data_IF_019642159761
#
_entry.id   IF_019642159761
#
_cell.length_a   1.000
_cell.length_b   1.000
_cell.length_c   1.000
_cell.angle_alpha   90.00
_cell.angle_beta   90.00
_cell.angle_gamma   90.00
#
_symmetry.space_group_name_H-M   'P 1'
#
loop_
_entity.id
_entity.type
_entity.pdbx_description
1 polymer ?
#
# COMPACT_ATOMS: atom_id res chain seq x y z
N UNK A 1 36.19 -38.23 19.79
CA UNK A 1 36.02 -37.25 20.31
C UNK A 1 35.39 -36.24 19.02
N UNK A 2 34.29 -35.90 18.75
CA UNK A 2 33.83 -35.03 17.85
C UNK A 2 32.71 -34.13 17.93
N UNK A 3 33.24 -33.37 18.04
CA UNK A 3 32.32 -32.04 19.22
C UNK A 3 31.44 -31.88 17.72
N UNK A 4 29.74 -31.87 17.97
CA UNK A 4 28.81 -31.54 17.99
C UNK A 4 28.64 -29.48 17.88
N UNK A 5 28.55 -29.06 17.08
CA UNK A 5 28.11 -27.57 16.61
C UNK A 5 26.45 -27.61 16.87
N UNK A 6 25.94 -27.60 17.96
CA UNK A 6 24.48 -27.30 17.90
C UNK A 6 24.47 -25.81 17.33
N UNK A 7 23.16 -25.50 16.10
CA UNK A 7 23.51 -24.10 15.28
C UNK A 7 21.68 -23.78 16.30
N UNK A 8 21.78 -23.17 17.55
CA UNK A 8 20.72 -22.27 17.56
C UNK A 8 19.81 -21.74 16.30
N UNK A 9 19.10 -22.16 15.93
CA UNK A 9 17.82 -21.74 15.21
C UNK A 9 17.60 -20.79 15.98
N UNK A 10 17.94 -19.56 15.92
CA UNK A 10 16.96 -18.14 16.55
C UNK A 10 15.77 -18.23 15.73
N UNK A 11 14.46 -18.82 16.19
CA UNK A 11 13.47 -18.82 16.12
C UNK A 11 12.81 -17.03 16.27
N UNK A 12 13.30 -15.81 15.19
CA UNK A 12 12.89 -14.96 15.16
C UNK A 12 11.27 -15.08 14.13
N UNK A 13 10.43 -14.48 15.43
CA UNK A 13 9.14 -14.34 15.18
C UNK A 13 9.17 -13.57 13.94
N UNK A 14 8.93 -13.84 13.19
CA UNK A 14 8.72 -12.47 12.09
C UNK A 14 7.10 -12.30 11.61
N UNK A 15 7.26 -11.54 13.50
CA UNK A 15 6.44 -10.06 13.40
C UNK A 15 6.86 -8.85 12.40
N UNK A 16 6.25 -9.64 11.06
CA UNK A 16 7.09 -8.42 9.88
C UNK A 16 5.72 -7.17 10.33
N UNK A 17 7.00 -6.06 10.53
CA UNK A 17 6.12 -4.73 11.08
C UNK A 17 5.37 -4.24 9.55
N UNK A 18 4.08 -4.66 9.65
CA UNK A 18 3.39 -4.18 8.99
C UNK A 18 3.38 -2.76 8.57
N UNK A 19 3.99 -1.97 7.90
CA UNK A 19 4.22 -0.45 7.40
C UNK A 19 3.13 0.05 6.41
N UNK A 20 2.30 -1.17 6.27
CA UNK A 20 1.11 -0.94 5.60
C UNK A 20 0.46 0.32 6.36
N UNK A 21 0.64 1.65 6.76
CA UNK A 21 -0.47 2.54 6.76
C UNK A 21 -1.61 2.81 6.06
N UNK A 22 -2.28 1.31 6.16
CA UNK A 22 -3.44 1.58 6.04
C UNK A 22 -4.40 1.48 7.74
N UNK A 23 -5.48 2.63 7.73
CA UNK A 23 -5.49 2.67 8.87
C UNK A 23 -6.08 1.05 9.67
N UNK A 24 -6.40 1.11 11.13
CA UNK A 24 -6.16 -0.06 11.57
C UNK A 24 -8.01 -0.32 11.21
N UNK A 25 -7.91 -1.62 11.31
CA UNK A 25 -9.37 -2.53 10.50
C UNK A 25 -10.17 -2.26 11.72
N UNK A 26 -11.23 -1.64 10.96
CA UNK A 26 -12.79 -1.72 11.93
C UNK A 26 -13.01 0.07 11.73
N UNK A 27 -12.44 1.13 11.40
CA UNK A 27 -12.42 2.82 10.84
C UNK A 27 -13.49 2.85 9.66
N UNK A 28 -13.61 1.74 8.60
CA UNK A 28 -14.67 1.57 7.57
C UNK A 28 -15.47 1.70 7.67
N UNK A 29 -16.18 0.72 8.18
CA UNK A 29 -18.05 1.01 8.43
C UNK A 29 -18.86 2.59 8.96
N UNK A 30 -18.55 3.52 7.70
CA UNK A 30 -19.09 4.48 7.39
C UNK A 30 -20.44 3.89 6.52
N UNK A 31 -21.47 4.10 7.03
CA UNK A 31 -22.72 3.66 6.09
C UNK A 31 -22.80 5.10 5.23
N UNK A 32 -22.23 6.34 5.42
CA UNK A 32 -22.17 6.98 4.65
C UNK A 32 -21.45 6.80 3.30
N UNK A 33 -21.96 6.83 2.33
CA UNK A 33 -20.90 7.17 0.20
C UNK A 33 -19.82 7.94 0.80
N UNK A 34 -18.71 8.05 0.18
CA UNK A 34 -17.68 8.75 0.39
C UNK A 34 -17.96 10.00 -0.73
N UNK A 35 -18.90 9.61 -1.42
CA UNK A 35 -19.27 10.98 -2.20
C UNK A 35 -20.36 11.82 -1.40
N UNK A 36 -20.68 11.68 0.01
CA UNK A 36 -21.53 11.79 0.73
C UNK A 36 -20.93 12.73 1.22
N UNK A 37 -19.50 12.55 1.90
CA UNK A 37 -18.51 13.03 2.99
C UNK A 37 -18.19 14.55 2.85
N UNK A 38 -18.54 15.26 3.45
CA UNK A 38 -18.49 16.68 3.89
C UNK A 38 -16.92 16.96 3.29
N UNK A 39 -16.59 18.23 2.98
CA UNK A 39 -15.16 18.46 2.92
C UNK A 39 -14.02 18.76 3.95
N UNK A 40 -14.81 18.86 4.94
CA UNK A 40 -13.76 18.73 6.74
C UNK A 40 -13.43 17.21 6.54
N UNK A 41 -14.58 15.91 6.53
CA UNK A 41 -14.54 14.48 6.83
C UNK A 41 -13.23 13.93 5.35
N UNK A 42 -13.11 14.61 4.70
CA UNK A 42 -12.38 14.69 3.12
C UNK A 42 -10.81 15.09 3.50
N UNK A 43 -10.78 15.95 4.26
CA UNK A 43 -9.75 16.33 4.68
C UNK A 43 -9.01 15.57 5.46
N UNK A 44 -9.49 15.97 6.40
CA UNK A 44 -9.68 14.49 7.93
C UNK A 44 -8.73 12.79 7.19
N UNK A 45 -9.75 12.63 6.10
CA UNK A 45 -9.42 11.40 5.62
C UNK A 45 -7.88 11.28 4.80
N UNK A 46 -7.41 12.24 4.22
CA UNK A 46 -6.32 12.68 3.74
C UNK A 46 -5.52 12.98 4.43
N UNK A 47 -5.28 13.58 5.63
CA UNK A 47 -4.52 13.46 6.66
C UNK A 47 -4.03 12.51 7.34
N UNK A 48 -4.87 11.84 7.96
CA UNK A 48 -5.42 10.69 8.91
C UNK A 48 -4.62 9.56 8.21
N UNK A 49 -4.78 9.04 7.00
CA UNK A 49 -4.53 8.07 6.23
C UNK A 49 -3.52 8.33 5.35
N UNK A 50 -2.47 9.45 5.64
CA UNK A 50 -1.15 9.67 5.21
C UNK A 50 -1.17 10.33 3.62
N UNK A 51 -2.03 10.45 3.15
CA UNK A 51 -1.97 10.76 1.81
C UNK A 51 -0.71 11.69 1.57
N UNK A 52 -0.91 13.01 2.24
CA UNK A 52 -0.20 13.88 2.43
C UNK A 52 1.39 13.52 2.39
N UNK A 53 1.49 12.41 2.77
CA UNK A 53 3.27 12.03 3.35
C UNK A 53 3.60 11.38 1.90
N UNK A 54 5.20 11.53 2.35
CA UNK A 54 5.86 11.53 0.88
C UNK A 54 5.90 9.78 1.26
N UNK A 55 6.54 8.89 0.35
CA UNK A 55 7.02 7.47 0.13
C UNK A 55 8.44 7.82 -0.24
N UNK A 56 9.11 6.85 0.80
CA UNK A 56 10.46 6.56 0.10
C UNK A 56 10.79 5.42 -0.45
N UNK A 57 11.17 5.19 -1.70
CA UNK A 57 11.48 3.82 -2.46
C UNK A 57 13.11 3.83 -3.06
N UNK A 58 13.92 3.09 -1.92
CA UNK A 58 15.14 3.20 -1.34
C UNK A 58 15.55 1.70 -1.22
N UNK A 59 15.04 1.49 -0.76
CA UNK A 59 14.61 -0.43 -0.41
C UNK A 59 14.17 -1.59 -0.81
N UNK A 60 15.08 -2.93 -0.78
CA UNK A 60 14.43 -3.87 -0.86
C UNK A 60 12.79 -4.32 -0.23
N UNK A 61 13.08 -4.02 1.29
CA UNK A 61 11.56 -3.97 2.01
C UNK A 61 10.18 -3.81 1.65
N UNK A 62 10.46 -2.62 0.17
CA UNK A 62 9.41 -2.19 -0.45
C UNK A 62 8.98 -0.59 0.29
N UNK A 63 8.33 -0.11 -0.16
CA UNK A 63 8.08 1.48 -0.23
C UNK A 63 7.98 1.37 1.25
N UNK A 64 8.74 2.66 2.21
CA UNK A 64 8.21 3.14 3.73
C UNK A 64 7.79 4.60 3.53
N UNK A 65 6.33 4.58 4.33
CA UNK A 65 6.01 6.26 4.38
C UNK A 65 7.07 6.69 5.20
N UNK A 66 7.12 8.64 4.92
CA UNK A 66 8.14 9.30 5.48
C UNK A 66 7.00 9.27 6.88
N UNK A 67 7.81 10.25 7.59
CA UNK A 67 8.00 10.59 9.67
C UNK A 67 6.73 11.80 9.06
N UNK A 68 7.09 12.87 8.35
CA UNK A 68 6.52 13.90 8.14
C UNK A 68 5.48 14.13 6.79
N UNK A 69 4.71 15.01 7.10
CA UNK A 69 3.68 15.28 6.25
C UNK A 69 4.68 16.35 4.85
N UNK A 70 3.97 16.04 3.59
CA UNK A 70 4.80 16.67 3.02
C UNK A 70 4.23 17.60 1.67
N UNK A 71 2.83 18.07 1.43
CA UNK A 71 1.53 18.61 1.10
C UNK A 71 0.93 18.81 1.99
N UNK A 72 0.48 20.04 1.39
CA UNK A 72 -1.07 20.32 1.90
C UNK A 72 -1.93 20.66 0.86
N UNK A 73 -2.86 20.11 0.96
CA UNK A 73 -4.31 20.34 -0.19
C UNK A 73 -4.76 21.82 0.01
N UNK A 74 -4.21 22.65 -0.89
CA UNK A 74 -4.84 24.06 -1.23
C UNK A 74 -5.86 24.17 -1.93
N UNK A 75 -6.43 23.55 -3.05
CA UNK A 75 -8.09 23.48 -3.82
C UNK A 75 -8.90 23.70 -2.63
N UNK A 76 -9.69 24.83 -3.56
CA UNK A 76 -11.26 25.02 -2.64
C UNK A 76 -11.98 23.90 -3.77
N UNK A 77 -11.55 23.32 -4.78
CA UNK A 77 -12.24 22.37 -5.48
C UNK A 77 -12.06 21.38 -4.92
N UNK A 78 -13.75 20.41 -5.10
CA UNK A 78 -13.85 19.44 -4.07
C UNK A 78 -12.69 18.27 -5.45
N UNK A 79 -12.13 17.07 -4.08
CA UNK A 79 -11.33 16.70 -4.79
C UNK A 79 -11.89 15.31 -5.88
N UNK A 80 -11.33 14.89 -6.36
CA UNK A 80 -11.51 14.07 -7.63
C UNK A 80 -11.28 12.69 -6.90
N UNK A 81 -12.81 12.55 -5.72
CA UNK A 81 -13.06 11.11 -5.79
C UNK A 81 -13.63 9.85 -6.92
N UNK A 82 -13.51 9.20 -7.18
CA UNK A 82 -14.32 8.18 -7.97
C UNK A 82 -14.63 6.68 -7.70
N UNK A 83 -15.47 6.62 -7.71
CA UNK A 83 -16.40 4.91 -6.66
C UNK A 83 -15.94 4.29 -7.88
N UNK A 84 -14.86 3.10 -7.72
CA UNK A 84 -14.92 2.19 -8.51
C UNK A 84 -15.15 0.68 -8.14
N UNK A 85 -16.67 0.40 -8.68
CA UNK A 85 -17.35 -0.85 -8.74
C UNK A 85 -17.39 -2.19 -9.18
N UNK A 86 -15.78 -2.07 -9.69
CA UNK A 86 -15.29 -2.81 -10.61
C UNK A 86 -14.26 -3.80 -9.54
N UNK A 87 -14.06 -4.87 -10.32
CA UNK A 87 -13.34 -6.54 -9.21
C UNK A 87 -12.25 -6.38 -10.44
N UNK A 88 -11.50 -5.92 -10.52
CA UNK A 88 -9.95 -5.69 -10.89
C UNK A 88 -9.08 -7.18 -10.84
N UNK A 89 -8.52 -8.51 -11.62
CA UNK A 89 -7.53 -9.00 -11.59
C UNK A 89 -6.51 -9.13 -12.01
N UNK A 90 -5.49 -9.12 -12.11
CA UNK A 90 -3.89 -9.42 -13.12
C UNK A 90 -3.00 -9.18 -12.14
N UNK A 91 -1.99 -10.23 -13.10
CA UNK A 91 -0.51 -10.87 -12.83
C UNK A 91 0.53 -10.42 -13.10
N UNK A 92 1.35 -10.01 -12.02
CA UNK A 92 2.72 -8.90 -12.12
C UNK A 92 3.56 -10.27 -11.84
N UNK A 93 4.42 -10.16 -13.22
CA UNK A 93 5.88 -11.01 -12.86
C UNK A 93 6.79 -10.07 -12.61
N UNK A 94 7.31 -10.59 -11.06
CA UNK A 94 8.20 -9.75 -10.67
C UNK A 94 9.63 -10.12 -11.19
N UNK A 95 10.88 -9.33 -11.31
CA UNK A 95 12.13 -9.55 -11.70
C UNK A 95 13.30 -9.94 -10.70
N UNK A 96 13.14 -9.54 -9.08
CA UNK A 96 13.65 -9.98 -8.25
C UNK A 96 12.82 -9.15 -7.08
N UNK A 97 13.14 -9.75 -5.84
CA UNK A 97 12.78 -9.38 -4.26
C UNK A 97 12.13 -8.34 -3.98
N UNK A 98 13.23 -7.13 -4.58
CA UNK A 98 12.37 -5.64 -4.06
C UNK A 98 11.06 -5.45 -4.73
N UNK A 99 10.91 -6.04 -5.99
CA UNK A 99 9.69 -5.79 -6.98
C UNK A 99 8.48 -6.90 -6.58
N UNK A 100 8.73 -7.49 -5.71
CA UNK A 100 8.25 -8.81 -5.51
C UNK A 100 7.36 -8.20 -4.35
N UNK A 101 8.58 -7.15 -3.63
CA UNK A 101 8.19 -6.74 -1.80
C UNK A 101 7.45 -5.00 -2.19
N UNK A 102 7.63 -4.39 -3.51
CA UNK A 102 6.39 -3.34 -3.99
C UNK A 102 5.32 -3.94 -4.13
N UNK A 103 4.57 -4.69 -4.86
CA UNK A 103 3.61 -5.13 -5.41
C UNK A 103 2.95 -6.08 -4.40
N UNK A 104 3.82 -6.67 -3.39
CA UNK A 104 3.05 -7.36 -2.11
C UNK A 104 2.51 -6.34 -1.09
N UNK A 105 3.12 -5.16 -1.67
CA UNK A 105 2.56 -3.61 -0.39
C UNK A 105 1.42 -3.30 -1.36
N UNK A 106 0.95 -3.68 -2.17
CA UNK A 106 0.37 -2.83 -3.13
C UNK A 106 0.54 -1.73 -4.14
N UNK A 107 1.78 -2.05 -4.41
CA UNK A 107 2.33 -0.77 -5.25
C UNK A 107 3.18 -1.24 -6.50
N UNK A 108 2.58 -0.88 -7.73
CA UNK A 108 2.85 -1.15 -8.82
C UNK A 108 4.26 -0.77 -9.54
N UNK A 109 4.64 -2.33 -10.05
CA UNK A 109 5.85 -2.20 -10.59
C UNK A 109 5.73 -0.88 -11.75
N UNK A 110 5.05 -0.76 -12.15
CA UNK A 110 4.25 0.16 -13.53
C UNK A 110 4.04 1.95 -12.50
N UNK A 111 3.82 1.69 -11.33
CA UNK A 111 3.53 2.56 -10.73
C UNK A 111 5.35 3.59 -11.42
N UNK A 112 6.38 3.24 -11.64
CA UNK A 112 6.99 3.18 -12.22
C UNK A 112 7.18 3.57 -14.00
N UNK A 113 6.57 2.69 -14.61
CA UNK A 113 5.93 2.80 -16.03
C UNK A 113 4.41 2.11 -16.86
N UNK A 114 3.33 2.63 -15.98
CA UNK A 114 2.71 2.95 -16.76
C UNK A 114 1.57 1.96 -17.00
N UNK A 115 0.46 1.09 -15.69
CA UNK A 115 -0.78 0.64 -15.76
C UNK A 115 -0.44 -0.36 -14.61
N UNK A 116 -1.94 -0.70 -13.66
CA UNK A 116 -1.85 -1.33 -12.77
C UNK A 116 -2.39 -2.82 -12.15
N UNK A 117 -2.13 -3.41 -12.02
CA UNK A 117 -2.28 -5.27 -11.71
C UNK A 117 -2.54 -5.49 -9.86
N UNK A 118 -3.52 -6.13 -9.76
CA UNK A 118 -4.26 -6.05 -8.31
C UNK A 118 -5.70 -6.89 -8.17
N UNK A 119 -6.01 -8.01 -7.57
CA UNK A 119 -7.81 -8.27 -7.28
C UNK A 119 -8.16 -7.63 -6.16
N UNK A 120 -9.13 -6.92 -6.61
CA UNK A 120 -9.66 -5.93 -5.95
C UNK A 120 -11.52 -5.96 -6.19
N UNK A 121 -12.06 -5.53 -4.67
CA UNK A 121 -13.81 -5.62 -4.57
C UNK A 121 -13.66 -4.24 -3.86
N UNK A 122 -14.01 -3.41 -4.79
CA UNK A 122 -14.59 -1.87 -4.49
C UNK A 122 -13.49 -0.66 -3.66
N UNK A 123 -13.04 0.33 -5.00
CA UNK A 123 -12.31 0.91 -4.76
C UNK A 123 -12.68 2.52 -4.23
N UNK A 124 -12.28 3.32 -4.10
CA UNK A 124 -12.70 5.01 -3.94
C UNK A 124 -10.55 5.53 -4.66
N UNK A 125 -11.07 5.74 -5.75
CA UNK A 125 -9.33 6.28 -6.64
C UNK A 125 -9.81 7.63 -5.66
N UNK A 126 -8.93 8.36 -4.98
CA UNK A 126 -8.41 9.63 -5.38
C UNK A 126 -7.75 9.69 -6.50
N UNK A 127 -7.92 11.04 -6.71
CA UNK A 127 -6.98 11.54 -7.45
C UNK A 127 -6.85 13.11 -7.03
N UNK A 128 -5.19 13.23 -6.74
CA UNK A 128 -4.69 14.73 -6.36
C UNK A 128 -4.15 15.22 -7.48
N UNK A 129 -4.27 16.67 -7.90
CA UNK A 129 -3.94 17.45 -9.01
C UNK A 129 -2.07 18.05 -8.23
N UNK A 130 -1.47 18.02 -8.93
CA UNK A 130 0.06 18.79 -8.33
C UNK A 130 -0.55 19.98 -8.32
N UNK A 131 -1.27 20.84 -9.19
CA UNK A 131 -1.38 22.33 -8.68
C UNK A 131 -2.74 22.49 -7.59
N UNK A 132 -2.65 21.53 -7.36
CA UNK A 132 -3.74 21.50 -5.84
C UNK A 132 -3.03 21.35 -4.22
N UNK A 133 -1.72 21.16 -4.93
CA UNK A 133 -0.85 20.47 -3.53
C UNK A 133 -0.36 21.41 -3.55
N UNK A 134 0.05 22.33 -2.12
CA UNK A 134 1.40 23.03 -1.87
C UNK A 134 2.32 22.10 -0.55
N UNK A 135 3.60 22.70 -0.79
CA UNK A 135 4.61 22.25 0.21
C UNK A 135 4.11 22.94 1.20
N UNK A 136 4.18 21.80 2.80
CA UNK A 136 4.63 22.17 3.80
C UNK A 136 5.66 23.45 4.55
N UNK A 137 5.70 24.21 4.79
CA UNK A 137 6.20 25.53 5.15
C UNK A 137 7.99 24.78 5.99
N UNK A 138 7.68 23.74 6.88
CA UNK A 138 8.37 23.06 7.66
C UNK A 138 9.72 22.06 6.28
N UNK A 139 8.80 21.12 5.19
CA UNK A 139 9.80 20.72 4.19
C UNK A 139 10.40 21.93 3.27
N UNK A 140 10.15 23.08 3.05
CA UNK A 140 10.77 24.06 2.36
C UNK A 140 11.55 24.57 3.08
N UNK A 141 11.89 25.07 4.82
CA UNK A 141 12.54 25.24 5.33
C UNK A 141 13.98 23.96 5.30
N UNK A 142 13.57 23.08 5.86
CA UNK A 142 14.30 21.61 5.64
C UNK A 142 15.57 21.89 4.98
N UNK A 143 14.73 21.98 2.84
CA UNK A 143 15.55 22.17 2.02
C UNK A 143 16.16 23.14 1.90
N UNK A 144 15.50 24.07 2.38
CA UNK A 144 16.51 25.72 2.18
C UNK A 144 17.56 25.36 2.81
N UNK A 145 17.52 25.02 4.35
CA UNK A 145 18.84 24.53 5.18
C UNK A 145 19.58 23.23 4.67
N UNK A 146 19.34 22.48 4.19
CA UNK A 146 20.03 21.73 3.76
C UNK A 146 21.14 22.46 2.56
N UNK A 147 20.33 23.19 1.85
CA UNK A 147 21.08 23.70 0.22
C UNK A 147 21.70 24.66 0.62
N UNK A 148 21.67 25.14 1.94
CA UNK A 148 22.67 26.42 2.82
C UNK A 148 23.99 26.12 2.90
N UNK A 149 24.07 25.00 3.42
CA UNK A 149 25.54 24.22 3.21
C UNK A 149 26.34 24.76 2.85
N UNK A 150 28.01 24.98 3.51
CA UNK A 150 29.11 25.49 2.39
C UNK A 150 29.69 24.55 1.78
N UNK A 151 29.73 22.87 1.75
CA UNK A 151 30.26 22.00 1.07
C UNK A 151 29.05 21.33 0.01
N UNK A 152 29.59 20.84 -0.98
CA UNK A 152 29.08 20.55 -1.60
C UNK A 152 28.41 18.70 -1.33
N UNK A 153 29.24 18.32 -0.72
CA UNK A 153 28.95 16.91 -0.08
C UNK A 153 28.34 17.50 1.27
N UNK A 154 28.38 18.33 1.93
CA UNK A 154 27.60 18.58 3.32
C UNK A 154 25.85 18.81 2.66
N UNK A 155 25.78 19.69 1.78
CA UNK A 155 24.45 19.34 0.88
C UNK A 155 23.90 18.32 0.35
N UNK A 156 24.98 17.41 -0.36
CA UNK A 156 23.84 16.60 -0.56
C UNK A 156 23.70 15.17 0.64
N UNK A 157 24.30 15.06 1.67
CA UNK A 157 24.01 14.13 2.70
C UNK A 157 22.89 14.80 3.77
N UNK A 158 22.82 16.36 3.45
CA UNK A 158 21.74 16.95 4.32
C UNK A 158 20.34 16.69 3.42
N UNK A 159 20.60 17.22 1.73
CA UNK A 159 19.64 17.01 1.20
C UNK A 159 18.64 15.48 1.45
N UNK A 160 19.76 14.40 1.48
CA UNK A 160 19.79 12.80 1.21
C UNK A 160 18.89 12.54 2.97
N UNK A 161 18.97 13.14 4.16
CA UNK A 161 18.32 12.88 5.42
C UNK A 161 17.20 13.82 5.21
N UNK A 162 16.81 15.00 4.52
CA UNK A 162 15.43 15.74 3.95
C UNK A 162 14.70 14.95 3.41
N UNK A 163 15.09 13.97 2.58
CA UNK A 163 14.20 12.91 1.80
C UNK A 163 14.18 11.40 2.62
N UNK A 164 15.04 11.34 3.53
CA UNK A 164 14.98 10.26 4.17
C UNK A 164 13.70 10.22 5.73
N UNK A 165 13.63 11.60 5.99
CA UNK A 165 12.72 11.90 7.01
C UNK A 165 10.73 12.12 6.93
N UNK A 166 11.17 12.65 5.09
CA UNK A 166 9.92 13.30 4.56
C UNK A 166 9.23 12.33 3.17
N UNK A 167 10.24 11.08 2.41
CA UNK A 167 10.26 10.49 1.65
C UNK A 167 10.56 11.17 -0.04
N UNK A 168 11.06 9.99 -0.97
CA UNK A 168 11.29 10.31 -2.26
C UNK A 168 10.37 11.13 -3.24
N UNK A 169 8.80 10.56 -2.80
CA UNK A 169 7.86 11.13 -3.97
C UNK A 169 6.52 10.80 -2.73
N UNK A 170 5.59 11.66 -3.89
CA UNK A 170 3.91 12.45 -2.71
C UNK A 170 3.28 11.00 -4.17
N UNK A 171 2.40 10.35 -3.84
CA UNK A 171 1.71 9.38 -4.38
C UNK A 171 0.28 10.60 -4.63
N UNK A 172 0.02 10.73 -5.96
CA UNK A 172 -1.00 11.35 -6.55
C UNK A 172 -2.04 10.65 -6.99
N UNK A 173 -2.30 9.28 -6.83
CA UNK A 173 -3.27 8.68 -6.86
C UNK A 173 -2.87 7.50 -6.10
N UNK A 174 -4.32 7.06 -5.28
CA UNK A 174 -4.30 6.33 -4.55
C UNK A 174 -5.88 5.56 -4.19
N UNK A 175 -5.64 3.95 -4.36
CA UNK A 175 -7.08 3.62 -3.93
C UNK A 175 -7.59 3.25 -2.78
N UNK A 176 -8.39 3.56 -2.38
CA UNK A 176 -8.67 3.34 -0.92
C UNK A 176 -9.73 2.53 -1.02
N UNK A 177 -9.39 0.85 -0.39
CA UNK A 177 -10.57 0.03 -0.37
C UNK A 177 -9.97 -1.61 0.59
N UNK A 178 -10.11 -2.83 -0.71
CA UNK A 178 -9.79 -3.69 0.05
C UNK A 178 -9.11 -4.66 -0.88
N UNK A 179 -8.09 -5.23 -1.01
CA UNK A 179 -6.93 -5.95 -1.87
C UNK A 179 -6.67 -7.26 -1.40
N UNK A 180 -6.17 -7.94 -2.14
CA UNK A 180 -5.14 -9.38 -1.87
C UNK A 180 -4.46 -9.51 -2.55
N UNK A 181 -3.46 -9.52 -1.92
CA UNK A 181 -1.98 -9.69 -3.31
C UNK A 181 -1.36 -11.11 -2.53
N UNK A 182 -1.36 -11.94 -3.64
CA UNK A 182 -0.65 -13.34 -3.61
C UNK A 182 0.67 -13.37 -4.54
N UNK A 183 1.71 -13.27 -3.58
CA UNK A 183 3.12 -13.86 -4.68
C UNK A 183 3.93 -15.31 -4.79
N UNK A 184 3.80 -15.94 -5.85
CA UNK A 184 4.63 -16.90 -5.34
C UNK A 184 5.29 -17.10 -6.88
N UNK A 185 5.34 -18.48 -6.81
CA UNK A 185 6.76 -18.65 -8.45
C UNK A 185 4.80 -18.87 -9.68
N UNK A 186 5.50 -18.60 -10.97
CA UNK A 186 4.61 -18.20 -11.94
C UNK A 186 4.21 -19.45 -11.99
N UNK A 187 4.65 -20.53 -12.19
CA UNK A 187 3.82 -21.96 -12.11
C UNK A 187 2.71 -22.27 -11.55
N UNK A 188 3.18 -21.75 -9.40
CA UNK A 188 1.90 -22.14 -9.05
C UNK A 188 1.01 -20.74 -9.39
N UNK A 189 1.44 -19.44 -9.63
CA UNK A 189 0.16 -19.08 -9.39
C UNK A 189 -0.32 -18.89 -10.90
N UNK A 190 -0.28 -19.30 -12.00
CA UNK A 190 -0.59 -19.42 -12.80
C UNK A 190 -2.07 -20.76 -12.91
N UNK A 191 -1.66 -21.75 -11.72
CA UNK A 191 -2.57 -22.97 -11.79
C UNK A 191 -3.69 -22.02 -10.54
N UNK A 192 -3.40 -20.80 -10.54
CA UNK A 192 -5.09 -20.35 -9.48
C UNK A 192 -5.95 -19.87 -10.65
N UNK A 193 -5.47 -18.68 -11.46
CA UNK A 193 -5.79 -17.75 -12.64
C UNK A 193 -6.44 -18.78 -13.32
N UNK A 194 -6.10 -20.05 -13.66
CA UNK A 194 -7.14 -20.92 -14.27
C UNK A 194 -8.01 -21.21 -13.90
N UNK A 195 -8.16 -21.60 -12.32
CA UNK A 195 -9.59 -21.61 -11.54
C UNK A 195 -10.38 -20.83 -11.32
N UNK A 196 -9.60 -19.73 -11.43
CA UNK A 196 -10.92 -18.39 -10.84
C UNK A 196 -11.88 -18.69 -9.40
N UNK A 197 -11.51 -19.80 -8.63
CA UNK A 197 -12.38 -19.86 -7.99
C UNK A 197 -11.46 -19.85 -6.43
N UNK A 198 -12.95 -19.84 -5.53
CA UNK A 198 -12.50 -19.36 -4.12
C UNK A 198 -11.26 -20.28 -3.67
N UNK A 199 -11.58 -21.70 -3.97
CA UNK A 199 -10.62 -22.87 -3.89
C UNK A 199 -9.18 -22.99 -3.93
N UNK A 200 -9.14 -21.72 -5.35
CA UNK A 200 -7.92 -21.80 -5.69
C UNK A 200 -6.82 -20.77 -4.26
N UNK A 201 -7.68 -19.52 -3.78
CA UNK A 201 -7.06 -18.89 -3.06
C UNK A 201 -6.69 -19.70 -1.66
N UNK A 202 -7.71 -20.22 -1.35
CA UNK A 202 -7.65 -21.56 -0.08
C UNK A 202 -6.26 -22.12 -0.55
N UNK A 203 -6.04 -22.65 -1.68
CA UNK A 203 -4.81 -23.80 -1.84
C UNK A 203 -3.97 -22.49 -1.91
N UNK A 204 -3.44 -21.44 -2.01
CA UNK A 204 -2.62 -20.37 -2.18
C UNK A 204 -2.11 -20.82 -0.81
N UNK A 205 -3.06 -20.23 0.15
CA UNK A 205 -2.85 -20.02 1.66
C UNK A 205 -2.10 -21.26 2.11
N UNK A 206 -2.31 -22.66 1.81
CA UNK A 206 -1.46 -23.65 2.02
C UNK A 206 -0.13 -24.14 0.76
N UNK A 207 0.05 -22.64 -0.08
CA UNK A 207 1.80 -22.90 -0.67
C UNK A 207 2.76 -22.57 0.38
N UNK A 208 3.85 -23.53 0.45
CA UNK A 208 4.87 -23.07 1.36
C UNK A 208 5.29 -21.81 0.35
N UNK A 209 5.24 -21.66 -0.81
CA UNK A 209 6.32 -20.60 -1.44
C UNK A 209 5.16 -19.48 -0.87
N UNK A 210 4.06 -19.39 -1.49
CA UNK A 210 2.89 -18.26 -1.20
C UNK A 210 3.05 -16.97 0.18
N UNK A 211 3.39 -15.81 -0.57
CA UNK A 211 2.85 -14.74 0.48
C UNK A 211 1.81 -14.07 0.14
N UNK A 212 0.82 -13.90 1.28
CA UNK A 212 -0.49 -13.93 1.52
C UNK A 212 -0.56 -11.84 2.05
N UNK A 213 -0.88 -11.52 1.33
CA UNK A 213 -1.04 -9.63 1.98
C UNK A 213 -2.42 -9.23 2.15
N UNK A 214 -2.80 -9.07 2.81
CA UNK A 214 -3.89 -8.16 2.65
C UNK A 214 -3.99 -6.64 2.90
N UNK A 215 -4.37 -5.53 2.42
CA UNK A 215 -4.95 -4.25 3.18
C UNK A 215 -6.39 -3.80 3.19
N UNK A 216 -6.53 -3.42 4.03
CA UNK A 216 -8.09 -3.20 4.45
C UNK A 216 -8.97 -3.89 5.16
N UNK A 217 -10.04 -4.14 5.81
CA UNK A 217 -11.03 -4.40 5.69
C UNK A 217 -10.64 -5.51 7.72
N UNK A 218 -11.39 -6.57 8.22
CA UNK A 218 -10.91 -7.38 9.27
C UNK A 218 -10.41 -8.13 9.19
N UNK A 219 -9.06 -8.29 10.24
CA UNK A 219 -8.29 -9.22 9.71
C UNK A 219 -8.89 -10.85 9.77
N UNK A 220 -9.46 -11.07 10.97
CA UNK A 220 -10.60 -12.05 10.68
C UNK A 220 -11.32 -12.64 9.78
N UNK A 221 -10.97 -11.85 8.86
CA UNK A 221 -12.23 -11.45 7.87
C UNK A 221 -11.69 -12.69 6.95
N UNK A 222 -10.72 -12.93 6.99
CA UNK A 222 -9.49 -14.13 6.04
C UNK A 222 -9.62 -15.66 6.44
N UNK A 223 -9.80 -15.61 7.78
CA UNK A 223 -9.80 -16.88 8.69
C UNK A 223 -10.92 -17.73 8.25
N UNK A 224 -11.57 -17.56 7.27
CA UNK A 224 -12.94 -18.79 6.87
C UNK A 224 -13.38 -18.52 5.75
N UNK A 225 -13.54 -19.45 4.62
CA UNK A 225 -14.55 -18.76 3.50
C UNK A 225 -15.99 -18.15 3.88
N UNK A 226 -16.47 -18.27 4.83
CA UNK A 226 -17.66 -17.57 5.27
C UNK A 226 -17.21 -16.13 5.55
N UNK A 227 -16.29 -15.96 6.29
CA UNK A 227 -15.57 -14.72 6.67
C UNK A 227 -15.34 -13.67 5.36
N UNK A 228 -14.77 -14.85 4.19
CA UNK A 228 -14.53 -14.08 2.85
C UNK A 228 -15.65 -13.97 2.55
N UNK A 229 -16.40 -14.67 1.96
CA UNK A 229 -17.61 -14.56 1.73
C UNK A 229 -18.04 -12.99 2.29
N UNK A 230 -18.48 -13.57 3.71
CA UNK A 230 -19.04 -12.20 4.32
C UNK A 230 -18.36 -10.55 3.94
N UNK A 231 -16.82 -10.64 4.01
CA UNK A 231 -16.29 -9.74 3.78
C UNK A 231 -16.44 -9.22 2.04
N UNK A 232 -16.24 -9.79 1.40
CA UNK A 232 -16.74 -9.74 -0.07
C UNK A 232 -17.95 -9.55 -0.19
N UNK A 233 -19.22 -10.07 0.36
CA UNK A 233 -20.32 -9.80 0.43
C UNK A 233 -20.89 -8.28 0.84
N UNK A 234 -20.01 -7.52 1.89
CA UNK A 234 -19.74 -6.50 2.67
C UNK A 234 -19.03 -5.32 1.79
N UNK A 235 -18.64 -6.02 0.96
CA UNK A 235 -17.63 -5.20 0.01
C UNK A 235 -18.62 -5.20 -1.31
N UNK A 236 -19.97 -5.41 -1.60
CA UNK A 236 -21.04 -5.33 -2.62
C UNK A 236 -20.94 -6.68 -3.55
N UNK A 237 -19.57 -7.29 -3.22
CA UNK A 237 -19.74 -8.45 -4.09
C UNK A 237 -20.71 -9.66 -4.15
N UNK A 238 -22.06 -9.85 -4.87
CA UNK A 238 -22.63 -10.67 -4.61
C UNK A 238 -22.17 -11.12 -6.05
N UNK A 239 -21.34 -11.83 -5.86
CA UNK A 239 -21.17 -13.08 -7.19
C UNK A 239 -22.32 -14.02 -7.41
N UNK A 240 -22.69 -13.82 -8.46
CA UNK A 240 -24.02 -14.67 -9.30
C UNK A 240 -23.40 -15.95 -9.53
N UNK A 241 -24.19 -16.78 -8.94
CA UNK A 241 -23.52 -17.96 -9.18
C UNK A 241 -23.60 -18.63 -10.70
#
# INVERSE_FOLDING_TARGET
>A
MKDKQDYDQDEELLLGCNNNAYPLPGQYQSDTPYSQLDELSKASLLHDKRYLFGVRIDGDNGPRWGTHQVAQHTSTLPLGIQEINNIESEVTTTENDRDTNYVHKGWLISALQDKSPWTLSRMLRIELLVQDLSPIAELEDAFSKALNLPTQFEKANATYRVFENWGDVVPLVFDIGVSLTVTDSESIAMNYLAEQSYLGLQRLSMSATARISTQGGHPTMLQSEDNIREWLGKSGLLILN
#
